data_IF_957294992830
#
_entry.id   IF_957294992830
#
_cell.length_a   1.000
_cell.length_b   1.000
_cell.length_c   1.000
_cell.angle_alpha   90.00
_cell.angle_beta   90.00
_cell.angle_gamma   90.00
#
_symmetry.space_group_name_H-M   'P 1'
#
loop_
_entity.id
_entity.type
_entity.pdbx_description
1 polymer ?
#
# COMPACT_ATOMS: atom_id res chain seq x y z
N UNK A 1 -21.03 37.87 -0.99
CA UNK A 1 -19.72 37.72 -2.11
C UNK A 1 -19.24 36.78 -1.21
N UNK A 2 -19.48 35.59 -1.69
CA UNK A 2 -19.17 34.40 -0.41
C UNK A 2 -17.73 33.79 -1.57
N UNK A 3 -16.64 33.84 -0.72
CA UNK A 3 -15.27 33.73 -0.90
C UNK A 3 -15.50 31.74 -0.42
N UNK A 4 -15.60 30.69 -1.67
CA UNK A 4 -15.58 29.56 -1.60
C UNK A 4 -14.02 28.93 -1.35
N UNK A 5 -13.62 28.89 -0.48
CA UNK A 5 -11.91 28.70 -0.40
C UNK A 5 -11.82 27.50 -1.98
N UNK A 6 -10.92 27.93 -2.52
CA UNK A 6 -10.35 26.10 -3.18
C UNK A 6 -9.74 25.86 -1.91
N UNK A 7 -10.18 24.49 -1.70
CA UNK A 7 -9.57 23.41 -1.02
C UNK A 7 -8.09 22.92 -1.47
N UNK A 8 -7.16 23.48 -1.63
CA UNK A 8 -5.93 23.36 -2.48
C UNK A 8 -5.69 21.92 -2.30
N UNK A 9 -5.99 21.40 -3.30
CA UNK A 9 -5.54 20.14 -3.84
C UNK A 9 -4.08 20.09 -3.97
N UNK A 10 -3.36 19.63 -3.79
CA UNK A 10 -1.65 19.46 -4.09
C UNK A 10 -0.56 20.08 -3.00
N UNK A 11 -0.96 20.85 -1.99
CA UNK A 11 -0.19 21.37 -1.12
C UNK A 11 0.32 20.15 -0.04
N UNK A 12 1.75 19.49 -0.10
CA UNK A 12 2.90 18.73 0.11
C UNK A 12 2.78 18.95 1.84
N UNK A 13 1.74 18.04 2.55
CA UNK A 13 2.25 18.22 4.26
C UNK A 13 3.69 17.66 4.81
N UNK A 14 4.24 18.26 5.13
CA UNK A 14 5.89 17.67 5.61
C UNK A 14 5.50 17.15 6.76
N UNK A 15 5.62 15.71 6.76
CA UNK A 15 5.69 15.04 8.13
C UNK A 15 6.49 15.35 9.01
N UNK A 16 6.59 15.27 10.49
CA UNK A 16 7.11 15.52 11.79
C UNK A 16 8.44 14.24 11.61
N UNK A 17 9.82 14.73 12.23
CA UNK A 17 10.89 13.57 12.47
C UNK A 17 10.57 12.65 12.91
N UNK A 18 9.90 12.18 14.07
CA UNK A 18 9.25 11.27 14.66
C UNK A 18 7.62 10.79 14.43
N UNK A 19 7.66 9.45 13.69
CA UNK A 19 6.41 8.92 13.16
C UNK A 19 6.61 7.72 13.25
N UNK A 20 5.61 6.94 13.50
CA UNK A 20 5.25 5.16 13.13
C UNK A 20 5.81 4.75 12.07
N UNK A 21 6.68 3.62 12.04
CA UNK A 21 6.82 3.11 10.71
C UNK A 21 6.93 1.58 11.00
N UNK A 22 6.40 0.84 9.54
CA UNK A 22 6.39 -0.75 9.65
C UNK A 22 6.85 -1.02 8.62
N UNK A 23 7.71 -2.03 8.99
CA UNK A 23 8.31 -2.91 7.81
C UNK A 23 7.07 -3.81 7.22
N UNK A 24 7.11 -4.07 6.00
CA UNK A 24 6.29 -5.17 5.27
C UNK A 24 7.12 -5.46 3.95
N UNK A 25 6.29 -7.21 3.68
CA UNK A 25 7.44 -8.18 3.10
C UNK A 25 6.09 -8.23 1.57
N UNK A 26 6.77 -7.92 0.65
CA UNK A 26 5.64 -8.21 -0.73
C UNK A 26 6.64 -9.32 -1.70
N UNK A 27 5.58 -10.05 -1.85
CA UNK A 27 6.50 -10.11 -3.74
C UNK A 27 5.76 -10.52 -4.66
N UNK A 28 6.24 -9.78 -5.69
CA UNK A 28 6.17 -9.63 -7.26
C UNK A 28 6.92 -10.51 -8.46
N UNK A 29 6.29 -11.35 -9.14
CA UNK A 29 6.63 -12.37 -10.13
C UNK A 29 8.25 -13.13 -9.15
N UNK A 30 7.94 -13.90 -8.37
CA UNK A 30 8.84 -14.60 -7.30
C UNK A 30 10.10 -13.61 -6.87
N UNK A 31 9.79 -12.77 -6.68
CA UNK A 31 10.93 -11.51 -6.09
C UNK A 31 10.21 -11.08 -4.75
N UNK A 32 11.24 -11.23 -4.10
CA UNK A 32 10.72 -10.38 -2.41
C UNK A 32 10.86 -9.24 -2.54
N UNK A 33 10.31 -8.19 -1.83
CA UNK A 33 10.68 -6.77 -1.82
C UNK A 33 10.03 -6.55 -0.58
N UNK A 34 11.46 -5.88 0.26
CA UNK A 34 10.88 -5.36 1.67
C UNK A 34 10.65 -3.89 1.76
N UNK A 35 10.41 -2.99 2.22
CA UNK A 35 9.76 -1.98 2.38
C UNK A 35 9.46 -1.18 3.38
N UNK A 36 9.58 0.30 4.09
CA UNK A 36 9.04 0.46 5.07
C UNK A 36 7.93 1.71 4.94
N UNK A 37 7.08 1.35 5.26
CA UNK A 37 5.67 2.16 5.33
C UNK A 37 5.71 3.47 6.61
N UNK A 38 5.94 4.49 6.44
CA UNK A 38 5.59 5.55 7.32
C UNK A 38 4.50 6.29 7.25
N UNK A 39 3.97 6.44 8.46
CA UNK A 39 2.25 6.86 8.37
C UNK A 39 2.79 8.40 9.42
N UNK A 40 1.70 9.06 9.15
CA UNK A 40 0.71 10.74 9.60
C UNK A 40 0.64 10.42 11.19
N UNK A 41 0.34 11.58 11.56
CA UNK A 41 0.20 12.01 12.54
C UNK A 41 -0.90 10.95 13.46
N UNK A 42 -2.01 11.07 12.40
CA UNK A 42 -3.15 10.25 13.14
C UNK A 42 -2.24 8.27 13.23
N UNK A 43 -1.15 8.03 12.95
CA UNK A 43 -0.53 6.74 13.21
C UNK A 43 -1.04 5.46 12.27
N UNK A 44 -2.55 6.02 11.66
CA UNK A 44 -3.03 4.44 10.55
C UNK A 44 -3.17 4.83 9.33
N UNK A 45 -2.74 6.39 8.90
CA UNK A 45 -2.50 6.66 6.98
C UNK A 45 -1.18 6.67 6.90
N UNK A 46 -0.83 5.55 5.53
CA UNK A 46 0.54 5.62 5.16
C UNK A 46 0.32 6.99 4.63
N UNK A 47 1.81 7.65 4.74
CA UNK A 47 2.17 8.84 4.12
C UNK A 47 4.04 8.82 3.64
N UNK A 48 4.36 8.01 3.92
CA UNK A 48 5.83 7.56 2.84
C UNK A 48 5.80 5.72 2.59
N UNK A 49 6.79 5.75 1.94
CA UNK A 49 7.22 4.20 1.69
C UNK A 49 8.81 4.17 1.39
N UNK A 50 9.58 3.52 1.91
CA UNK A 50 11.14 3.14 1.95
C UNK A 50 11.08 2.12 1.04
N UNK A 51 12.04 2.29 0.17
CA UNK A 51 12.56 0.69 -0.59
C UNK A 51 13.38 0.07 0.43
N UNK A 52 13.89 -0.76 0.80
CA UNK A 52 14.78 -1.38 1.70
C UNK A 52 15.65 -2.28 1.36
N UNK A 53 15.46 -3.33 0.34
CA UNK A 53 15.98 -4.82 0.15
C UNK A 53 14.73 -5.60 -0.39
N UNK A 54 15.86 -6.47 -1.56
CA UNK A 54 15.45 -7.86 -1.45
C UNK A 54 15.07 -8.18 -2.93
N UNK A 55 14.92 -6.93 -4.10
CA UNK A 55 14.84 -7.14 -5.32
C UNK A 55 15.88 -7.63 -6.14
N UNK A 56 15.55 -9.11 -6.59
CA UNK A 56 16.70 -9.29 -7.42
C UNK A 56 16.73 -9.58 -8.66
N UNK A 57 15.83 -8.95 -9.64
CA UNK A 57 15.61 -8.40 -10.62
C UNK A 57 17.30 -7.67 -11.82
N UNK A 58 17.89 -7.37 -10.84
CA UNK A 58 18.99 -6.33 -11.43
C UNK A 58 18.79 -4.75 -10.90
N UNK A 59 19.94 -4.57 -11.15
CA UNK A 59 20.22 -3.24 -10.36
C UNK A 59 19.42 -1.82 -10.94
N UNK A 60 18.78 -1.70 -12.16
CA UNK A 60 18.07 -0.94 -12.45
C UNK A 60 16.88 -1.00 -12.41
N UNK A 61 16.19 -2.37 -12.02
CA UNK A 61 14.86 -2.89 -11.59
C UNK A 61 14.93 -2.46 -10.04
N UNK A 62 15.67 -2.48 -9.57
CA UNK A 62 16.09 -2.33 -7.98
C UNK A 62 16.14 -0.64 -7.60
N UNK A 63 16.46 -0.08 -8.56
CA UNK A 63 16.48 1.70 -8.80
C UNK A 63 15.31 2.19 -9.39
N UNK A 64 14.35 1.65 -9.99
CA UNK A 64 13.40 2.02 -10.40
C UNK A 64 12.19 1.79 -8.93
N UNK A 65 12.31 0.59 -8.47
CA UNK A 65 11.25 0.29 -7.09
C UNK A 65 11.64 1.03 -6.14
N UNK A 66 13.19 1.14 -5.85
CA UNK A 66 13.21 2.98 -5.12
C UNK A 66 12.54 4.01 -5.62
N UNK A 67 12.72 4.68 -6.94
CA UNK A 67 12.14 5.58 -7.20
C UNK A 67 10.65 5.75 -7.16
N UNK A 68 9.92 4.58 -7.24
CA UNK A 68 8.46 4.65 -6.97
C UNK A 68 8.45 4.38 -6.01
N UNK A 69 8.92 4.37 -4.68
CA UNK A 69 8.56 4.22 -3.25
C UNK A 69 9.11 5.89 -2.84
N UNK A 70 9.88 6.50 -3.88
CA UNK A 70 10.27 8.06 -3.14
C UNK A 70 8.52 8.83 -3.96
N UNK A 71 8.48 8.99 -5.11
CA UNK A 71 7.31 9.03 -5.99
C UNK A 71 6.21 9.02 -5.22
N UNK A 72 5.92 7.62 -4.52
CA UNK A 72 4.67 7.68 -4.13
C UNK A 72 4.12 8.09 -2.40
N UNK A 73 5.59 8.32 -2.03
CA UNK A 73 5.49 8.72 -0.85
C UNK A 73 5.24 10.89 -0.81
N UNK A 74 6.41 11.00 -2.09
CA UNK A 74 5.54 12.57 -2.51
C UNK A 74 3.67 12.33 -2.95
N UNK A 75 3.83 11.48 -3.48
CA UNK A 75 1.97 11.58 -3.96
C UNK A 75 1.29 11.86 -2.74
N UNK A 76 1.32 10.60 -1.89
CA UNK A 76 0.62 10.55 -0.92
C UNK A 76 0.74 11.71 0.39
N UNK A 77 2.06 12.76 0.35
CA UNK A 77 2.15 14.23 1.09
C UNK A 77 0.85 14.89 0.60
N UNK A 78 0.29 14.73 -0.61
CA UNK A 78 -0.29 15.55 -1.09
C UNK A 78 -2.06 15.56 -0.30
N UNK A 79 -2.78 16.89 -0.29
CA UNK A 79 -3.66 17.01 0.22
C UNK A 79 -4.86 15.99 -0.86
N UNK A 80 -5.81 15.36 -0.44
CA UNK A 80 -6.95 14.82 -1.22
C UNK A 80 -6.54 13.48 -1.43
N UNK A 81 -5.35 13.28 -1.76
CA UNK A 81 -4.60 12.07 -2.70
C UNK A 81 -4.91 10.96 -1.31
N UNK A 82 -4.87 9.64 -1.73
CA UNK A 82 -4.85 8.25 -1.11
C UNK A 82 -4.57 7.65 -1.73
N UNK A 83 -3.91 6.16 -1.40
CA UNK A 83 -3.77 5.12 -2.12
C UNK A 83 -4.65 4.49 -2.81
N UNK A 84 -5.99 4.14 -1.94
CA UNK A 84 -7.24 3.81 -2.64
C UNK A 84 -7.26 4.24 -3.30
N UNK A 85 -7.96 5.86 -3.37
CA UNK A 85 -7.77 6.78 -4.89
C UNK A 85 -7.35 6.64 -6.03
N UNK A 86 -5.70 6.16 -5.52
CA UNK A 86 -4.56 5.98 -7.19
C UNK A 86 -4.67 4.73 -7.53
N UNK A 87 -5.47 3.78 -6.77
CA UNK A 87 -5.29 2.19 -6.97
C UNK A 87 -7.03 2.17 -7.95
N UNK A 88 -7.84 3.15 -8.18
CA UNK A 88 -8.46 2.70 -8.70
C UNK A 88 -8.23 3.06 -10.50
N UNK A 89 -7.48 4.00 -10.73
CA UNK A 89 -6.48 4.19 -11.59
C UNK A 89 -5.70 3.29 -12.45
N UNK A 90 -5.71 2.09 -11.81
CA UNK A 90 -4.35 1.08 -12.32
C UNK A 90 -5.18 -0.14 -12.61
N UNK A 91 -3.84 -0.60 -14.13
CA UNK A 91 -4.41 -1.70 -14.28
C UNK A 91 -4.37 -2.86 -13.45
N UNK A 92 -5.41 -3.76 -13.86
CA UNK A 92 -5.55 -5.06 -13.00
C UNK A 92 -5.10 -6.51 -14.04
N UNK A 93 -5.01 -6.99 -13.28
CA UNK A 93 -4.78 -8.61 -14.62
C UNK A 93 -5.25 -9.31 -13.52
N UNK A 94 -5.36 -10.76 -13.66
CA UNK A 94 -5.60 -11.84 -13.21
C UNK A 94 -4.63 -13.40 -12.63
N UNK A 95 -4.56 -13.65 -11.94
CA UNK A 95 -3.86 -14.98 -11.26
C UNK A 95 -4.22 -16.22 -12.34
N UNK A 96 -3.31 -16.47 -13.44
CA UNK A 96 -4.03 -17.38 -14.45
C UNK A 96 -4.10 -18.96 -13.68
N UNK A 97 -3.87 -19.16 -12.31
CA UNK A 97 -3.93 -19.99 -11.58
C UNK A 97 -5.18 -20.30 -10.94
N UNK A 98 -5.81 -18.96 -9.87
CA UNK A 98 -7.49 -18.89 -9.11
C UNK A 98 -8.07 -18.22 -9.79
N UNK A 99 -7.72 -17.40 -11.01
CA UNK A 99 -8.76 -16.66 -11.74
C UNK A 99 -8.76 -15.32 -10.76
N UNK A 100 -8.23 -14.96 -9.88
CA UNK A 100 -8.24 -13.80 -8.51
C UNK A 100 -8.02 -12.55 -8.93
N UNK A 101 -8.61 -11.18 -9.15
CA UNK A 101 -7.86 -10.18 -9.78
C UNK A 101 -6.87 -10.21 -9.16
N UNK A 102 -5.55 -9.01 -9.15
CA UNK A 102 -4.15 -8.61 -9.29
C UNK A 102 -3.43 -7.77 -9.76
N UNK A 103 -2.65 -7.08 -8.60
CA UNK A 103 -2.26 -5.59 -9.54
C UNK A 103 -1.11 -6.42 -10.82
N UNK A 104 -1.73 -5.28 -12.43
CA UNK A 104 -0.91 -5.95 -13.04
C UNK A 104 0.74 -5.64 -13.55
N UNK A 105 1.27 -4.14 -12.26
CA UNK A 105 2.46 -3.91 -11.87
C UNK A 105 2.89 -4.04 -10.96
N UNK A 106 4.35 -3.97 -10.34
CA UNK A 106 5.16 -3.05 -9.01
C UNK A 106 3.90 -2.03 -8.81
N UNK A 107 3.86 -0.69 -9.31
CA UNK A 107 3.62 0.08 -8.54
C UNK A 107 1.87 -0.71 -7.95
N UNK A 108 1.10 -1.03 -9.09
CA UNK A 108 -0.08 -1.29 -8.43
C UNK A 108 -0.27 -2.01 -6.82
N UNK A 109 0.85 -3.10 -6.82
CA UNK A 109 0.86 -3.77 -5.99
C UNK A 109 1.50 -3.08 -4.87
N UNK A 110 2.28 -2.08 -4.28
CA UNK A 110 2.78 -0.79 -3.96
C UNK A 110 1.59 -0.37 -3.16
N UNK A 111 0.87 -0.08 -3.84
CA UNK A 111 -0.77 0.61 -3.49
C UNK A 111 -2.02 0.11 -3.25
N UNK A 112 -1.84 -1.16 -3.52
CA UNK A 112 -2.73 -2.11 -2.97
C UNK A 112 -1.99 -2.49 -1.09
N UNK A 113 -0.86 -2.90 -0.89
CA UNK A 113 -0.19 -3.44 0.39
C UNK A 113 -0.47 -2.15 1.10
N UNK A 114 -0.28 -0.80 0.99
CA UNK A 114 -0.14 0.25 1.70
C UNK A 114 -1.44 0.94 2.01
N UNK A 115 -2.55 0.06 1.62
CA UNK A 115 -4.12 0.44 1.27
C UNK A 115 -4.76 -0.79 2.69
N UNK A 116 -3.23 -1.87 3.14
CA UNK A 116 -3.96 -2.37 4.31
C UNK A 116 -3.48 -1.49 5.23
N UNK A 117 -3.95 -1.82 6.22
CA UNK A 117 -4.13 -0.96 7.72
C UNK A 117 -2.61 -1.16 8.39
N UNK A 118 -2.09 -0.80 9.44
CA UNK A 118 -0.89 -0.63 10.33
C UNK A 118 -1.36 -1.99 10.82
N UNK A 119 -0.35 -2.92 11.11
CA UNK A 119 -0.53 -4.16 12.12
C UNK A 119 -1.29 -3.45 14.14
N UNK A 120 -1.11 -2.40 14.44
CA UNK A 120 -1.96 -1.36 15.64
C UNK A 120 -3.11 -0.65 15.31
N UNK A 121 -3.29 -0.62 13.96
CA UNK A 121 -4.92 0.08 13.71
C UNK A 121 -5.96 -0.38 14.35
N UNK A 122 -5.84 -1.16 15.00
CA UNK A 122 -7.19 -1.89 16.23
C UNK A 122 -6.80 -1.21 17.41
N UNK A 123 -5.84 -1.27 17.81
CA UNK A 123 -5.20 -0.32 19.51
C UNK A 123 -5.40 1.08 18.96
N UNK A 124 -5.22 2.02 18.44
CA UNK A 124 -5.91 3.23 18.08
C UNK A 124 -7.06 3.28 18.21
N UNK A 125 -7.72 2.24 17.48
CA UNK A 125 -9.56 2.41 17.08
C UNK A 125 -10.02 2.23 18.68
N UNK A 126 -9.32 1.62 19.14
CA UNK A 126 -10.15 1.38 20.91
C UNK A 126 -9.28 2.87 21.30
N UNK A 127 -8.41 2.78 21.33
CA UNK A 127 -7.96 3.95 22.22
C UNK A 127 -8.74 5.44 21.70
N UNK A 128 -9.35 5.75 20.87
CA UNK A 128 -9.86 7.31 20.32
C UNK A 128 -11.87 6.62 20.75
N UNK A 129 -12.02 5.22 20.49
CA UNK A 129 -13.52 5.32 21.22
C UNK A 129 -13.60 5.04 22.35
N UNK A 130 -12.22 5.03 23.39
CA UNK A 130 -12.57 4.87 25.07
C UNK A 130 -12.29 6.61 25.64
N UNK A 131 -11.08 7.14 24.70
CA UNK A 131 -11.96 8.63 24.98
C UNK A 131 -12.60 9.27 24.71
N UNK A 132 -13.76 9.08 23.40
CA UNK A 132 -15.12 9.52 23.25
C UNK A 132 -15.95 9.14 24.15
N UNK A 133 -16.14 7.38 24.77
CA UNK A 133 -16.86 7.45 25.99
C UNK A 133 -16.33 8.14 27.17
N UNK A 134 -15.16 8.25 27.40
CA UNK A 134 -14.69 9.31 28.81
C UNK A 134 -15.39 10.57 28.57
N UNK A 135 -15.29 10.71 27.72
CA UNK A 135 -15.94 12.56 27.07
C UNK A 135 -17.53 12.38 27.03
N UNK A 136 -18.33 11.67 26.70
CA UNK A 136 -19.98 11.37 26.78
C UNK A 136 -20.05 11.25 28.53
N UNK A 137 -19.36 10.45 28.94
CA UNK A 137 -19.56 10.59 30.46
C UNK A 137 -19.89 11.80 31.21
N UNK A 138 -19.60 13.14 30.36
CA UNK A 138 -19.33 14.35 31.17
C UNK A 138 -20.62 15.41 30.10
N UNK A 139 -21.27 14.42 28.68
CA UNK A 139 -22.68 14.97 28.84
C UNK A 139 -22.31 16.01 27.84
N UNK A 140 -22.74 15.40 26.18
CA UNK A 140 -23.84 15.92 25.55
C UNK A 140 -23.65 14.78 24.15
N UNK A 141 -24.74 13.88 24.22
CA UNK A 141 -24.69 12.89 23.33
C UNK A 141 -24.25 13.41 21.34
N UNK A 142 -23.68 12.21 20.99
CA UNK A 142 -24.50 11.83 19.62
C UNK A 142 -23.26 11.79 18.40
N UNK A 143 -22.59 10.35 18.37
CA UNK A 143 -21.80 10.42 17.33
C UNK A 143 -21.74 8.91 16.69
N UNK A 144 -22.16 8.13 15.71
CA UNK A 144 -22.11 7.36 14.78
C UNK A 144 -21.09 6.19 15.51
N UNK A 145 -21.54 5.05 15.82
CA UNK A 145 -20.74 4.09 16.31
C UNK A 145 -19.93 3.46 15.40
N UNK A 146 -18.37 3.65 15.46
CA UNK A 146 -17.05 3.09 14.44
C UNK A 146 -16.94 1.19 15.40
N UNK A 147 -17.65 0.62 14.59
CA UNK A 147 -17.23 -1.23 14.93
C UNK A 147 -15.47 -0.73 14.76
N UNK A 148 -14.86 -1.04 16.03
CA UNK A 148 -13.45 -1.08 16.11
C UNK A 148 -12.54 -2.41 15.59
N UNK A 149 -13.95 -3.86 15.79
CA UNK A 149 -13.75 -4.73 15.26
C UNK A 149 -13.01 -5.15 13.85
N UNK A 150 -14.01 -4.67 12.90
CA UNK A 150 -13.84 -4.40 11.75
C UNK A 150 -12.70 -4.10 10.91
N UNK A 151 -12.18 -3.28 11.52
CA UNK A 151 -11.15 -2.40 10.93
C UNK A 151 -9.37 -3.39 11.08
N UNK A 152 -9.68 -4.49 12.14
CA UNK A 152 -8.31 -5.45 12.43
C UNK A 152 -8.41 -7.05 11.62
N UNK A 153 -9.89 -7.11 11.64
CA UNK A 153 -10.35 -7.87 10.36
C UNK A 153 -10.22 -7.84 9.19
N UNK A 154 -10.25 -6.38 8.80
CA UNK A 154 -9.86 -5.90 7.42
C UNK A 154 -8.12 -5.97 7.03
N UNK A 155 -7.48 -5.73 7.86
CA UNK A 155 -5.99 -5.51 7.90
C UNK A 155 -5.85 -7.03 7.52
N UNK A 156 -5.89 -8.49 8.82
CA UNK A 156 -5.58 -9.19 8.58
C UNK A 156 -5.85 -9.98 7.47
N UNK A 157 -7.33 -9.88 7.04
CA UNK A 157 -7.86 -10.09 6.07
C UNK A 157 -6.77 -9.70 4.27
N UNK A 158 -6.57 -8.45 4.05
CA UNK A 158 -5.94 -7.48 3.49
C UNK A 158 -4.55 -7.94 3.31
N UNK A 159 -3.53 -8.51 4.42
CA UNK A 159 -2.54 -9.61 4.37
C UNK A 159 -2.26 -10.56 3.87
N UNK A 160 -3.59 -11.04 4.24
CA UNK A 160 -3.57 -12.94 3.66
C UNK A 160 -4.18 -13.09 2.87
N UNK A 161 -4.37 -12.36 1.80
CA UNK A 161 -5.03 -12.10 0.17
C UNK A 161 -3.76 -11.78 -0.21
N UNK A 162 -2.77 -10.18 0.02
CA UNK A 162 -1.46 -10.49 -1.12
C UNK A 162 -0.71 -11.74 -0.33
N UNK A 163 -0.55 -12.11 0.38
CA UNK A 163 0.20 -13.43 0.63
C UNK A 163 -0.13 -14.72 0.25
N UNK A 164 -1.43 -14.62 -0.41
CA UNK A 164 -1.88 -15.76 -1.06
C UNK A 164 -1.51 -15.24 -3.05
N UNK A 165 -1.82 -14.18 -3.04
CA UNK A 165 -1.23 -13.89 -4.33
C UNK A 165 0.27 -14.10 -4.48
N UNK A 166 1.12 -13.45 -3.87
CA UNK A 166 2.66 -13.93 -3.62
C UNK A 166 2.58 -15.31 -3.79
N UNK A 167 1.91 -16.32 -3.49
CA UNK A 167 2.41 -17.53 -3.55
C UNK A 167 1.96 -18.08 -5.01
N UNK A 168 1.05 -17.81 -5.51
CA UNK A 168 0.65 -18.68 -7.00
C UNK A 168 0.65 -17.50 -8.42
N UNK A 169 1.90 -16.80 -8.16
CA UNK A 169 2.10 -16.08 -9.52
C UNK A 169 3.59 -16.99 -10.33
N UNK A 170 3.28 -17.67 -11.34
CA UNK A 170 4.32 -18.33 -11.85
C UNK A 170 5.45 -17.29 -12.56
N UNK A 171 6.41 -18.57 -11.79
CA UNK A 171 7.70 -18.21 -12.23
C UNK A 171 8.16 -18.06 -14.23
N UNK A 172 7.97 -16.76 -14.22
CA UNK A 172 8.35 -16.53 -15.69
C UNK A 172 9.38 -17.69 -16.32
N UNK A 173 9.62 -19.08 -17.12
CA UNK A 173 10.29 -19.44 -17.78
C UNK A 173 11.58 -19.05 -18.38
N UNK A 174 12.36 -19.21 -18.53
CA UNK A 174 13.11 -18.04 -19.54
C UNK A 174 13.44 -18.85 -20.89
N UNK A 175 14.16 -18.00 -22.06
CA UNK A 175 13.28 -18.20 -23.29
C UNK A 175 14.43 -19.66 -24.07
N UNK A 176 13.15 -20.13 -24.21
CA UNK A 176 13.35 -21.61 -24.92
C UNK A 176 13.69 -20.67 -26.55
N UNK A 177 15.16 -20.55 -26.78
CA UNK A 177 15.24 -20.25 -28.40
C UNK A 177 15.42 -21.67 -28.91
N UNK A 178 14.77 -21.97 -30.32
CA UNK A 178 15.33 -22.92 -31.27
C UNK A 178 16.14 -22.31 -31.68
N UNK A 179 17.42 -22.73 -31.95
CA UNK A 179 18.41 -22.39 -32.85
C UNK A 179 18.35 -22.51 -34.43
N UNK A 180 17.99 -22.15 -35.41
CA UNK A 180 17.57 -21.86 -36.59
C UNK A 180 18.75 -22.82 -37.23
N UNK A 181 18.00 -23.58 -38.01
CA UNK A 181 19.04 -24.60 -38.94
C UNK A 181 19.83 -23.75 -39.92
N UNK A 182 21.41 -24.14 -40.17
CA UNK A 182 22.35 -23.60 -40.98
C UNK A 182 22.31 -24.66 -41.80
N UNK A 183 21.81 -24.76 -43.52
CA UNK A 183 21.86 -25.65 -44.39
C UNK A 183 22.81 -24.86 -44.92
N UNK A 184 24.60 -25.12 -45.14
CA UNK A 184 25.43 -25.30 -46.28
C UNK A 184 25.14 -25.72 -47.51
N UNK A 185 25.00 -25.12 -48.76
CA UNK A 185 25.33 -25.63 -49.80
C UNK A 185 25.89 -24.04 -50.51
#
# INVERSE_FOLDING_TARGET
>A
MSETATAGTGRRRRLPPRRLSENRKLVWKGQTIFLTVGYGPDGTKPKELFYSAGYRGGSDMEALVSDLCVLLSVVLQLDGVTAAGFRKSMSETFDLRTGDPMPASILGLLLEEVSCPPQWADAVAQALGTAEVAADETGISGAAEVDPRAAGEAGRLCRTRIARTARHQPEEHGPDGPASAETDE
#
